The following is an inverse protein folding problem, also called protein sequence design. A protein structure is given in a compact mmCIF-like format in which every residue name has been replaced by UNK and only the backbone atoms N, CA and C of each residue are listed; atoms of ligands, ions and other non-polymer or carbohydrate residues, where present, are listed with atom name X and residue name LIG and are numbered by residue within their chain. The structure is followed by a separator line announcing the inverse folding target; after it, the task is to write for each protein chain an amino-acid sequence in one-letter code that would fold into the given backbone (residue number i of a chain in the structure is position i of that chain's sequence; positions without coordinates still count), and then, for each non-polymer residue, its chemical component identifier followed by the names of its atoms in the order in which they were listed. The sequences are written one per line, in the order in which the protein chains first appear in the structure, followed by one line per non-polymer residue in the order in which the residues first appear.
data_IF_432794373208
#
_entry.id   IF_432794373208
#
_cell.length_a   1.000
_cell.length_b   1.000
_cell.length_c   1.000
_cell.angle_alpha   90.00
_cell.angle_beta   90.00
_cell.angle_gamma   90.00
#
_symmetry.space_group_name_H-M   'P 1'
#
loop_
_entity.id
_entity.type
_entity.pdbx_description
1 polymer ?
#
# COMPACT_ATOMS: atom_id res chain seq x y z
N UNK A 1 -19.71 -39.78 -9.48
CA UNK A 1 -20.07 -39.85 -8.22
C UNK A 1 -21.80 -39.11 -8.27
N UNK A 2 -22.59 -39.59 -7.97
CA UNK A 2 -24.33 -38.63 -8.18
C UNK A 2 -24.15 -38.81 -6.85
N UNK A 3 -24.63 -37.86 -5.97
CA UNK A 3 -24.26 -37.55 -4.50
C UNK A 3 -26.00 -36.94 -4.73
N UNK A 4 -27.09 -37.31 -3.51
CA UNK A 4 -28.27 -36.95 -3.21
C UNK A 4 -28.13 -35.55 -2.56
N UNK A 5 -29.60 -34.40 -2.99
CA UNK A 5 -29.37 -33.31 -2.30
C UNK A 5 -29.26 -33.45 -0.74
N UNK A 6 -29.79 -34.12 -0.50
CA UNK A 6 -29.62 -33.69 1.17
C UNK A 6 -28.08 -34.05 0.98
N UNK A 7 -27.11 -35.47 0.76
CA UNK A 7 -25.83 -35.88 1.12
C UNK A 7 -25.46 -34.36 0.53
N UNK A 8 -25.25 -33.47 -0.51
CA UNK A 8 -24.95 -32.24 -0.58
C UNK A 8 -24.98 -31.17 -0.01
N UNK A 9 -26.08 -31.33 0.99
CA UNK A 9 -26.39 -30.44 2.19
C UNK A 9 -25.43 -30.38 3.54
N UNK A 10 -25.77 -31.83 3.68
CA UNK A 10 -24.98 -32.21 4.75
C UNK A 10 -23.55 -31.78 4.90
N UNK A 11 -23.17 -32.80 3.74
CA UNK A 11 -21.95 -32.06 3.45
C UNK A 11 -21.07 -30.94 3.68
N UNK A 12 -21.84 -29.52 2.90
CA UNK A 12 -21.42 -28.25 3.10
C UNK A 12 -21.71 -27.78 4.41
N UNK A 13 -22.90 -28.35 5.24
CA UNK A 13 -23.21 -27.96 6.79
C UNK A 13 -21.45 -28.54 7.26
N UNK A 14 -21.67 -29.72 7.31
CA UNK A 14 -20.35 -30.41 7.81
C UNK A 14 -19.00 -29.59 7.26
N UNK A 15 -18.46 -29.27 6.37
CA UNK A 15 -17.70 -28.42 6.04
C UNK A 15 -18.06 -26.74 6.75
N UNK A 16 -18.52 -26.14 6.37
CA UNK A 16 -18.71 -25.11 6.99
C UNK A 16 -18.32 -24.76 8.78
N UNK A 17 -19.41 -26.01 9.34
CA UNK A 17 -18.78 -25.86 10.69
C UNK A 17 -17.39 -26.47 10.90
N UNK A 18 -16.74 -27.37 10.69
CA UNK A 18 -15.44 -27.57 10.70
C UNK A 18 -14.50 -26.36 9.99
N UNK A 19 -14.50 -25.95 8.76
CA UNK A 19 -13.89 -24.78 8.76
C UNK A 19 -14.09 -23.62 9.93
N UNK A 20 -15.35 -23.29 9.99
CA UNK A 20 -15.82 -22.14 10.70
C UNK A 20 -15.96 -20.52 10.20
N UNK A 21 -14.63 -20.23 10.00
CA UNK A 21 -14.61 -18.98 9.19
C UNK A 21 -13.62 -19.29 7.98
N UNK A 22 -14.88 -18.97 6.97
CA UNK A 22 -14.20 -19.30 5.49
C UNK A 22 -13.44 -17.61 5.25
N UNK A 23 -12.26 -18.25 4.00
CA UNK A 23 -11.15 -16.98 3.46
C UNK A 23 -12.51 -15.83 3.01
N UNK A 24 -13.47 -16.21 2.59
CA UNK A 24 -14.62 -15.08 2.43
C UNK A 24 -14.90 -14.81 3.02
N UNK A 25 -15.88 -15.14 4.17
CA UNK A 25 -15.94 -14.60 5.52
C UNK A 25 -14.75 -13.50 6.34
N UNK A 26 -13.92 -13.95 5.78
CA UNK A 26 -12.55 -13.69 6.34
C UNK A 26 -12.37 -12.31 5.87
N UNK A 27 -12.43 -12.22 4.23
CA UNK A 27 -12.23 -10.84 3.73
C UNK A 27 -13.08 -10.37 3.86
N UNK A 28 -14.75 -10.76 3.80
CA UNK A 28 -15.87 -9.41 3.63
C UNK A 28 -15.81 -9.13 4.74
N UNK A 29 -15.56 -9.90 6.42
CA UNK A 29 -15.26 -8.77 7.48
C UNK A 29 -13.93 -7.98 7.42
N UNK A 30 -13.00 -8.14 7.22
CA UNK A 30 -11.65 -7.44 6.78
C UNK A 30 -12.34 -5.82 6.50
N UNK A 31 -13.49 -6.61 5.50
CA UNK A 31 -13.62 -4.93 4.47
C UNK A 31 -14.07 -4.51 5.49
N UNK A 32 -15.63 -4.94 5.96
CA UNK A 32 -16.23 -4.16 6.72
C UNK A 32 -15.52 -3.92 8.01
N UNK A 33 -14.87 -4.43 8.60
CA UNK A 33 -13.98 -3.90 9.94
C UNK A 33 -12.88 -2.54 9.32
N UNK A 34 -12.42 -2.62 8.20
CA UNK A 34 -11.32 -1.89 7.74
C UNK A 34 -12.13 -0.70 7.27
N UNK A 35 -13.03 -0.73 6.97
CA UNK A 35 -14.03 0.74 6.71
C UNK A 35 -14.88 1.60 7.54
N UNK A 36 -14.66 0.60 8.98
CA UNK A 36 -15.70 1.05 10.41
C UNK A 36 -14.09 1.55 10.80
N UNK A 37 -13.11 1.11 10.82
CA UNK A 37 -11.96 1.55 11.69
C UNK A 37 -10.63 2.39 10.80
N UNK A 38 -10.75 2.42 9.74
CA UNK A 38 -9.72 3.24 8.56
C UNK A 38 -8.52 1.77 8.67
N UNK A 39 -8.38 1.13 8.90
CA UNK A 39 -7.66 0.19 9.16
C UNK A 39 -7.32 -0.44 7.41
N UNK A 40 -6.40 -0.40 6.93
CA UNK A 40 -6.22 -1.09 5.63
C UNK A 40 -6.17 -2.54 5.77
N UNK A 41 -6.40 -3.27 4.62
CA UNK A 41 -6.61 -4.94 4.72
C UNK A 41 -5.94 -5.22 5.27
N UNK A 42 -4.71 -5.15 4.49
CA UNK A 42 -2.86 -5.90 4.98
C UNK A 42 -2.95 -5.40 6.41
N UNK A 43 -2.93 -3.77 7.11
CA UNK A 43 -3.08 -4.54 8.54
C UNK A 43 -3.74 -4.87 9.49
N UNK A 44 -5.71 -5.39 8.93
CA UNK A 44 -6.10 -6.35 9.94
C UNK A 44 -5.74 -7.90 9.75
N UNK A 45 -5.03 -8.05 8.71
CA UNK A 45 -4.57 -9.49 7.96
C UNK A 45 -3.47 -9.79 8.59
N UNK A 46 -2.18 -8.91 9.22
CA UNK A 46 -0.98 -8.85 9.72
C UNK A 46 -1.19 -8.66 11.48
N UNK A 47 -1.96 -8.45 11.82
CA UNK A 47 -2.00 -8.14 13.31
C UNK A 47 -2.09 -6.07 13.55
N UNK A 48 -1.50 -5.76 12.75
CA UNK A 48 -1.09 -4.27 12.57
C UNK A 48 -2.27 -3.51 12.82
N UNK A 49 -2.49 -2.44 13.60
CA UNK A 49 -3.88 -1.44 13.56
C UNK A 49 -3.69 -0.73 12.73
N UNK A 50 -4.72 0.62 12.50
CA UNK A 50 -4.97 1.77 11.16
C UNK A 50 -3.16 2.47 11.22
N UNK A 51 -2.58 1.90 11.97
CA UNK A 51 -1.08 3.10 12.12
C UNK A 51 -0.30 2.37 12.70
N UNK A 52 1.06 1.87 12.50
CA UNK A 52 1.84 1.66 13.64
C UNK A 52 2.47 3.43 14.27
N UNK A 53 2.80 3.63 15.29
CA UNK A 53 2.92 4.31 16.07
C UNK A 53 4.58 5.31 15.66
N UNK A 54 5.35 4.46 15.32
CA UNK A 54 6.26 4.60 14.50
C UNK A 54 6.35 3.68 13.02
N UNK A 55 6.15 4.31 11.63
CA UNK A 55 6.60 3.92 10.26
C UNK A 55 7.35 3.28 10.40
N UNK A 56 7.49 2.36 9.56
CA UNK A 56 9.09 1.74 9.28
C UNK A 56 9.50 2.81 8.58
N UNK A 57 11.03 3.44 8.60
CA UNK A 57 11.53 4.00 7.91
C UNK A 57 12.69 3.27 6.41
N UNK A 58 11.86 3.87 5.34
CA UNK A 58 12.06 3.09 3.89
C UNK A 58 13.45 3.77 3.16
N UNK A 59 13.98 3.36 2.21
CA UNK A 59 14.91 4.13 1.13
C UNK A 59 14.20 3.46 -0.51
N UNK A 60 14.12 4.11 -1.27
CA UNK A 60 13.91 3.72 -2.84
C UNK A 60 15.10 3.72 -3.32
N UNK A 61 15.49 2.87 -4.02
CA UNK A 61 16.94 2.65 -4.82
C UNK A 61 16.09 2.30 -6.07
N UNK A 62 16.58 3.17 -7.20
CA UNK A 62 15.72 3.56 -8.32
C UNK A 62 14.64 4.16 -8.13
N UNK A 63 14.18 4.95 -9.31
CA UNK A 63 13.35 6.07 -9.21
C UNK A 63 12.41 6.30 -10.48
N UNK A 64 12.87 5.49 -11.18
CA UNK A 64 12.23 5.44 -12.54
C UNK A 64 10.82 5.13 -12.51
N UNK A 65 10.24 4.78 -14.10
CA UNK A 65 9.51 4.47 -14.14
C UNK A 65 8.36 3.75 -12.91
N UNK A 66 8.76 2.68 -12.63
CA UNK A 66 8.07 1.85 -11.58
C UNK A 66 8.37 2.45 -10.19
N UNK A 67 9.62 2.98 -9.76
CA UNK A 67 9.70 3.60 -8.83
C UNK A 67 9.07 4.64 -8.01
N UNK A 68 9.00 5.64 -9.15
CA UNK A 68 7.90 6.38 -9.41
C UNK A 68 6.33 6.20 -8.81
N UNK A 69 6.22 4.71 -9.70
CA UNK A 69 4.78 4.37 -9.09
C UNK A 69 4.54 3.82 -8.14
N UNK A 70 5.79 3.22 -7.36
CA UNK A 70 5.41 2.90 -5.72
C UNK A 70 5.89 3.81 -5.15
N UNK A 71 6.49 4.77 -5.40
CA UNK A 71 6.57 6.26 -4.25
C UNK A 71 4.84 6.57 -4.48
N UNK A 72 4.01 6.95 -5.33
CA UNK A 72 3.09 7.01 -5.34
C UNK A 72 2.00 5.87 -4.39
N UNK A 73 1.96 4.61 -4.24
CA UNK A 73 1.36 4.01 -4.05
C UNK A 73 1.92 3.14 -2.94
N UNK A 74 2.89 3.69 -2.13
CA UNK A 74 3.37 3.38 -0.49
C UNK A 74 2.25 4.73 0.14
N UNK A 75 2.14 3.68 1.37
CA UNK A 75 1.45 4.20 2.69
C UNK A 75 1.83 4.57 3.68
N UNK A 76 2.16 6.14 4.07
CA UNK A 76 2.53 7.09 4.81
C UNK A 76 2.56 6.24 6.67
N UNK A 77 0.88 5.53 6.23
CA UNK A 77 0.84 5.43 8.14
C UNK A 77 1.59 4.02 8.06
N UNK A 78 2.46 3.59 7.40
CA UNK A 78 3.12 2.27 7.45
C UNK A 78 4.44 2.73 7.18
N UNK A 79 5.10 3.60 6.09
CA UNK A 79 6.26 3.28 5.63
C UNK A 79 6.56 4.93 5.44
N UNK A 80 7.45 5.24 6.19
CA UNK A 80 8.55 7.18 5.73
C UNK A 80 9.34 6.73 5.12
N UNK A 81 9.40 7.31 3.73
CA UNK A 81 10.68 7.29 3.23
C UNK A 81 11.44 8.51 3.65
N UNK A 82 12.32 7.86 3.98
CA UNK A 82 13.98 8.86 4.21
C UNK A 82 14.90 9.02 3.45
N UNK A 83 15.19 8.18 2.53
CA UNK A 83 15.79 8.05 1.48
C UNK A 83 15.55 7.83 0.32
N UNK A 84 16.30 8.40 -0.79
CA UNK A 84 16.28 8.04 -2.24
C UNK A 84 17.53 7.90 -2.75
N UNK A 85 17.51 6.49 -3.96
CA UNK A 85 19.02 6.86 -4.68
C UNK A 85 18.49 6.85 -5.98
N UNK A 86 18.82 7.52 -6.92
CA UNK A 86 18.92 7.03 -8.40
C UNK A 86 20.14 8.09 -9.27
N UNK A 87 20.72 6.92 -10.32
CA UNK A 87 21.75 7.48 -11.18
C UNK A 87 21.32 8.47 -11.74
N UNK A 88 20.32 8.72 -11.97
CA UNK A 88 20.05 9.57 -13.00
C UNK A 88 19.34 11.03 -12.13
N UNK A 89 20.32 12.28 -12.67
CA UNK A 89 19.51 13.35 -11.90
C UNK A 89 17.60 13.77 -12.09
N UNK A 90 17.70 13.73 -12.98
CA UNK A 90 15.90 13.84 -13.63
C UNK A 90 15.28 12.40 -12.90
N UNK A 91 15.38 11.35 -12.46
CA UNK A 91 14.81 10.59 -11.50
C UNK A 91 14.79 11.12 -10.21
N UNK A 92 15.53 11.52 -9.76
CA UNK A 92 15.47 12.12 -8.67
C UNK A 92 14.45 13.18 -8.44
N UNK A 93 14.78 13.93 -9.45
CA UNK A 93 13.88 15.46 -9.45
C UNK A 93 12.18 14.48 -9.49
N UNK A 94 11.97 13.52 -10.32
CA UNK A 94 10.73 12.78 -10.41
C UNK A 94 10.34 11.95 -8.98
N UNK A 95 11.31 11.61 -8.15
CA UNK A 95 10.96 10.90 -7.07
C UNK A 95 10.36 12.22 -5.84
N UNK A 96 10.73 13.29 -6.38
CA UNK A 96 9.96 14.80 -5.27
C UNK A 96 8.85 15.36 -6.11
N UNK A 97 9.22 15.48 -7.54
CA UNK A 97 7.84 16.03 -8.21
C UNK A 97 7.16 15.69 -8.68
N UNK A 98 7.30 13.82 -8.82
CA UNK A 98 6.55 13.21 -9.67
C UNK A 98 6.92 13.76 -11.23
N UNK A 99 6.13 12.84 -12.11
CA UNK A 99 6.31 12.84 -13.92
C UNK A 99 5.46 13.99 -13.83
N UNK A 100 5.98 14.91 -14.39
CA UNK A 100 5.11 16.35 -15.03
C UNK A 100 5.23 16.00 -16.97
N UNK A 101 5.71 14.91 -17.14
CA UNK A 101 5.49 14.99 -18.93
C UNK A 101 3.69 15.11 -19.32
N UNK A 102 2.81 14.83 -18.19
CA UNK A 102 1.67 15.21 -18.60
C UNK A 102 0.42 14.83 -17.53
N UNK A 103 -0.32 15.34 -17.55
CA UNK A 103 -1.52 15.20 -16.46
C UNK A 103 -1.73 14.06 -15.93
N UNK A 104 -1.69 13.38 -16.60
CA UNK A 104 -2.31 11.70 -16.35
C UNK A 104 -0.69 11.27 -16.02
N UNK A 105 0.32 11.34 -16.51
CA UNK A 105 1.58 10.69 -15.88
C UNK A 105 1.65 11.27 -14.65
N UNK A 106 1.51 12.34 -14.37
CA UNK A 106 1.88 13.60 -12.99
C UNK A 106 0.74 12.65 -11.93
N UNK A 107 -0.58 11.82 -12.15
CA UNK A 107 -1.32 11.30 -11.29
C UNK A 107 -1.06 10.08 -10.66
N UNK A 108 -0.60 9.19 -11.69
CA UNK A 108 0.10 8.06 -11.49
C UNK A 108 1.16 7.85 -10.66
N UNK A 109 2.30 9.13 -10.86
CA UNK A 109 3.49 9.06 -10.48
C UNK A 109 3.73 10.82 -10.27
N UNK A 110 2.72 11.09 -8.62
CA UNK A 110 2.93 11.97 -8.20
C UNK A 110 4.26 12.61 -7.13
N UNK A 111 4.85 11.85 -6.75
CA UNK A 111 6.14 12.27 -6.49
C UNK A 111 5.83 12.21 -4.58
N UNK A 112 6.93 12.19 -3.91
CA UNK A 112 6.89 12.30 -2.27
C UNK A 112 6.31 13.55 -2.06
N UNK A 113 6.87 14.61 -2.75
CA UNK A 113 6.11 15.74 -1.98
C UNK A 113 4.41 16.03 -2.33
N UNK A 114 3.57 15.65 -3.05
CA UNK A 114 2.69 15.27 -3.29
C UNK A 114 1.90 14.31 -2.42
N UNK A 115 2.85 12.99 -1.94
CA UNK A 115 2.60 12.02 -0.97
C UNK A 115 2.56 12.44 0.19
N UNK A 116 3.46 13.22 0.41
CA UNK A 116 3.46 13.65 2.23
C UNK A 116 2.74 15.28 2.60
N UNK A 117 2.49 15.80 1.57
CA UNK A 117 1.44 17.12 1.13
C UNK A 117 3.07 18.40 1.42
N UNK A 118 4.28 18.09 0.87
CA UNK A 118 4.93 19.36 1.91
C UNK A 118 5.03 20.37 0.42
N UNK A 119 5.52 21.36 0.75
CA UNK A 119 4.99 22.27 -0.44
C UNK A 119 6.42 23.10 -0.90
N UNK A 120 7.42 22.55 -0.42
CA UNK A 120 8.75 22.84 -1.21
C UNK A 120 9.71 21.59 -1.28
N UNK A 121 10.71 21.57 -2.29
CA UNK A 121 11.49 20.81 -2.30
C UNK A 121 12.99 20.73 -1.07
N UNK A 122 13.12 22.21 -0.64
CA UNK A 122 13.80 22.26 0.59
C UNK A 122 13.13 21.54 1.80
N UNK A 123 11.88 21.46 2.15
CA UNK A 123 10.79 20.88 3.15
C UNK A 123 11.39 19.46 2.93
N UNK A 124 11.11 18.67 1.97
CA UNK A 124 11.15 17.54 1.31
C UNK A 124 12.64 16.83 1.96
N UNK A 125 13.59 17.87 0.88
CA UNK A 125 15.18 17.53 1.36
C UNK A 125 15.51 17.30 3.33
N UNK A 126 14.77 17.93 4.09
CA UNK A 126 14.97 18.00 5.14
C UNK A 126 14.90 16.69 5.52
N UNK A 127 13.42 15.68 5.03
CA UNK A 127 13.10 14.46 5.63
C UNK A 127 13.83 13.17 4.73
N UNK A 128 14.24 13.71 3.27
CA UNK A 128 14.76 12.46 2.69
C UNK A 128 16.12 12.94 2.16
N UNK A 129 16.63 11.85 2.17
CA UNK A 129 18.15 11.93 1.83
C UNK A 129 18.07 11.55 0.47
N UNK A 130 19.19 12.05 -0.43
CA UNK A 130 19.48 11.72 -1.55
C UNK A 130 20.77 11.18 -1.44
N UNK A 131 20.68 9.82 -2.35
CA UNK A 131 21.77 9.34 -2.48
C UNK A 131 22.44 8.86 -3.79
N UNK A 132 23.59 8.90 -4.37
CA UNK A 132 23.86 9.13 -6.09
C UNK A 132 24.77 7.61 -6.00
#
# INVERSE_FOLDING_TARGET
MNLTPEQQKVGKENFNDAVAVTRRDFLSGTVAAGLATGAGLGSIYFGYGASVGNPLRVGFIGTGDEGSVLIGAHNPEYLQAVAIADIRPYNVFRAFHGDVSSPNAQRVRPGLMAKYGWKTEDEARKQVKVYA
#
